data_IF_784412807034
#
_entry.id   IF_784412807034
#
_cell.length_a   1.000
_cell.length_b   1.000
_cell.length_c   1.000
_cell.angle_alpha   90.00
_cell.angle_beta   90.00
_cell.angle_gamma   90.00
#
_symmetry.space_group_name_H-M   'P 1'
#
loop_
_entity.id
_entity.type
_entity.pdbx_description
1 polymer ?
#
# COMPACT_ATOMS: atom_id res chain seq x y z
N UNK A 1 -25.40 15.02 16.11
CA UNK A 1 -25.29 14.51 17.64
C UNK A 1 -23.75 15.44 18.15
N UNK A 2 -24.01 16.71 18.89
CA UNK A 2 -23.02 17.12 19.00
C UNK A 2 -22.31 17.07 20.52
N UNK A 3 -21.34 16.25 20.18
CA UNK A 3 -20.47 16.21 22.15
C UNK A 3 -19.50 17.32 22.05
N UNK A 4 -19.62 17.12 23.21
CA UNK A 4 -18.08 18.45 23.14
C UNK A 4 -17.56 17.79 24.74
N UNK A 5 -16.18 17.63 24.33
CA UNK A 5 -14.75 17.69 25.66
C UNK A 5 -14.81 16.37 27.10
N UNK A 6 -14.42 15.51 26.70
CA UNK A 6 -13.70 15.18 27.81
C UNK A 6 -11.88 14.77 27.31
N UNK A 7 -11.06 15.22 27.93
CA UNK A 7 -9.31 15.35 27.95
C UNK A 7 -9.32 13.51 28.30
N UNK A 8 -8.84 13.21 26.85
CA UNK A 8 -7.91 11.65 26.20
C UNK A 8 -7.15 12.21 24.51
N UNK A 9 -5.98 11.31 24.74
CA UNK A 9 -5.21 12.11 23.24
C UNK A 9 -6.36 11.37 22.23
N UNK A 10 -5.96 12.00 20.84
CA UNK A 10 -7.01 12.59 19.77
C UNK A 10 -7.47 10.75 19.11
N UNK A 11 -8.35 10.98 18.52
CA UNK A 11 -9.01 9.88 17.61
C UNK A 11 -8.55 10.17 16.31
N UNK A 12 -7.40 9.43 15.66
CA UNK A 12 -7.15 9.47 14.60
C UNK A 12 -7.33 8.20 13.61
N UNK A 13 -8.41 7.23 14.68
CA UNK A 13 -9.36 5.22 14.10
C UNK A 13 -10.45 5.96 13.07
N UNK A 14 -10.41 7.35 12.89
CA UNK A 14 -12.31 7.42 12.28
C UNK A 14 -11.93 6.94 10.66
N UNK A 15 -10.30 6.81 10.02
CA UNK A 15 -10.05 6.67 8.91
C UNK A 15 -10.05 5.32 8.11
N UNK A 16 -9.54 4.32 9.40
CA UNK A 16 -9.22 3.26 8.87
C UNK A 16 -9.99 1.71 8.49
N UNK A 17 -11.19 2.02 8.75
CA UNK A 17 -12.11 1.18 9.08
C UNK A 17 -13.26 1.52 7.85
N UNK A 18 -13.05 2.10 6.57
CA UNK A 18 -13.86 1.99 5.54
C UNK A 18 -12.91 1.38 4.04
N UNK A 19 -11.66 0.91 4.91
CA UNK A 19 -11.03 0.61 3.38
C UNK A 19 -10.40 -0.69 3.75
N UNK A 20 -10.92 -1.41 4.60
CA UNK A 20 -11.12 -2.92 4.73
C UNK A 20 -11.98 -3.81 3.96
N UNK A 21 -13.44 -3.12 3.47
CA UNK A 21 -14.14 -3.37 2.88
C UNK A 21 -13.85 -3.31 1.62
N UNK A 22 -12.95 -4.49 0.56
CA UNK A 22 -13.25 -4.23 -0.34
C UNK A 22 -13.62 -5.42 -0.65
N UNK A 23 -15.15 -5.29 -0.75
CA UNK A 23 -15.92 -6.22 -0.96
C UNK A 23 -17.62 -6.02 -1.48
N UNK A 24 -17.69 -5.04 -2.58
CA UNK A 24 -18.64 -4.74 -3.52
C UNK A 24 -18.37 -4.98 -4.47
N UNK A 25 -17.97 -5.99 -5.34
CA UNK A 25 -18.16 -6.23 -6.77
C UNK A 25 -18.09 -7.33 -6.78
N UNK A 26 -19.27 -8.20 -7.05
CA UNK A 26 -19.58 -9.50 -7.69
C UNK A 26 -19.67 -9.51 -9.14
N UNK A 27 -18.96 -8.89 -10.15
CA UNK A 27 -19.71 -8.74 -11.50
C UNK A 27 -18.23 -9.93 -12.08
N UNK A 28 -19.17 -11.27 -12.54
CA UNK A 28 -18.52 -12.29 -13.23
C UNK A 28 -18.28 -11.51 -14.65
N UNK A 29 -17.69 -10.35 -15.06
CA UNK A 29 -17.09 -9.51 -16.24
C UNK A 29 -16.78 -10.55 -17.07
N UNK A 30 -17.44 -11.83 -17.87
CA UNK A 30 -16.64 -12.47 -18.95
C UNK A 30 -16.14 -11.13 -19.82
N UNK A 31 -15.55 -11.40 -21.17
CA UNK A 31 -15.04 -10.26 -21.69
C UNK A 31 -16.02 -9.92 -22.89
N UNK A 32 -16.66 -8.63 -22.59
CA UNK A 32 -17.62 -8.16 -23.84
C UNK A 32 -16.83 -7.69 -25.14
N UNK A 33 -16.92 -8.75 -26.00
CA UNK A 33 -17.00 -8.82 -27.70
C UNK A 33 -18.80 -8.24 -27.84
N UNK A 34 -18.55 -7.30 -28.97
CA UNK A 34 -19.54 -6.89 -29.55
C UNK A 34 -20.46 -8.22 -30.37
N UNK A 35 -21.71 -8.39 -29.38
CA UNK A 35 -22.41 -9.07 -30.24
C UNK A 35 -24.45 -8.83 -29.70
N UNK A 36 -24.76 -8.18 -30.58
CA UNK A 36 -26.47 -8.71 -30.79
C UNK A 36 -27.59 -8.47 -29.81
N UNK A 37 -28.27 -7.97 -29.80
CA UNK A 37 -30.22 -8.32 -29.51
C UNK A 37 -30.69 -9.12 -29.78
N UNK A 38 -31.14 -9.91 -29.13
CA UNK A 38 -31.59 -11.12 -29.56
C UNK A 38 -32.94 -11.23 -28.39
N UNK A 39 -34.07 -10.86 -28.57
CA UNK A 39 -35.11 -11.15 -27.52
C UNK A 39 -35.61 -12.54 -26.98
N UNK A 40 -35.72 -12.95 -25.89
CA UNK A 40 -36.14 -14.12 -25.54
C UNK A 40 -36.68 -14.21 -24.82
N UNK A 41 -38.08 -14.17 -24.86
CA UNK A 41 -39.14 -14.21 -23.70
C UNK A 41 -39.45 -15.25 -22.64
N UNK A 42 -39.22 -14.86 -21.32
CA UNK A 42 -39.56 -16.12 -20.32
C UNK A 42 -40.26 -15.97 -18.82
N UNK A 43 -41.64 -15.73 -19.38
CA UNK A 43 -42.80 -16.11 -18.86
C UNK A 43 -42.70 -16.13 -16.59
N UNK A 44 -42.85 -14.98 -16.63
CA UNK A 44 -43.08 -14.47 -14.73
C UNK A 44 -43.33 -16.10 -14.07
N UNK A 45 -43.38 -16.50 -12.85
CA UNK A 45 -43.96 -17.11 -11.99
C UNK A 45 -44.08 -15.99 -10.57
N UNK A 46 -45.03 -15.97 -9.76
CA UNK A 46 -45.52 -15.02 -8.72
C UNK A 46 -45.61 -16.01 -7.46
N UNK A 47 -44.33 -15.84 -6.94
CA UNK A 47 -44.24 -16.65 -5.32
C UNK A 47 -44.06 -15.36 -4.57
N UNK A 48 -45.02 -14.79 -3.76
CA UNK A 48 -45.13 -13.63 -2.59
C UNK A 48 -44.23 -14.17 -1.11
N UNK A 49 -43.45 -13.70 -0.33
CA UNK A 49 -43.20 -14.38 0.81
C UNK A 49 -42.11 -12.80 0.98
N UNK A 50 -43.11 -12.11 1.44
CA UNK A 50 -42.56 -10.80 2.65
C UNK A 50 -42.59 -11.28 3.93
N UNK A 51 -41.00 -11.63 4.47
CA UNK A 51 -40.88 -11.53 5.76
C UNK A 51 -39.35 -10.85 5.95
N UNK A 52 -39.46 -9.78 6.27
CA UNK A 52 -38.27 -8.84 6.61
C UNK A 52 -37.08 -10.21 7.29
N UNK A 53 -36.47 -10.62 6.80
CA UNK A 53 -35.04 -11.22 7.66
C UNK A 53 -34.72 -9.70 7.46
N UNK A 54 -34.03 -9.00 8.65
CA UNK A 54 -32.97 -8.51 8.36
C UNK A 54 -31.60 -8.92 8.66
N UNK A 55 -31.46 -9.64 6.99
CA UNK A 55 -30.20 -10.49 7.07
C UNK A 55 -29.31 -10.15 7.12
N UNK A 56 -28.42 -10.47 8.09
CA UNK A 56 -27.25 -9.98 8.56
C UNK A 56 -26.09 -10.62 6.82
N UNK A 57 -25.91 -8.81 6.62
CA UNK A 57 -25.00 -9.34 5.31
C UNK A 57 -23.39 -10.52 5.61
N UNK A 58 -23.73 -11.65 5.09
CA UNK A 58 -22.95 -12.52 5.60
C UNK A 58 -21.68 -11.93 5.02
N UNK A 59 -20.52 -11.57 6.30
CA UNK A 59 -19.70 -10.62 5.68
C UNK A 59 -18.75 -11.83 5.61
N UNK A 60 -18.59 -11.36 4.09
CA UNK A 60 -17.71 -12.58 2.97
C UNK A 60 -16.48 -12.32 3.66
N UNK A 61 -15.68 -13.60 4.24
CA UNK A 61 -14.43 -13.28 5.12
C UNK A 61 -13.51 -13.75 4.06
N UNK A 62 -12.38 -12.75 4.28
CA UNK A 62 -11.38 -12.81 3.55
C UNK A 62 -10.53 -13.95 3.21
N UNK A 63 -10.36 -15.09 2.17
CA UNK A 63 -9.67 -16.18 2.26
C UNK A 63 -8.27 -16.14 2.64
N UNK A 64 -7.87 -16.92 2.98
CA UNK A 64 -6.55 -17.22 2.73
C UNK A 64 -5.66 -16.46 1.55
N UNK A 65 -4.54 -15.36 1.89
CA UNK A 65 -4.05 -15.29 0.41
C UNK A 65 -2.81 -14.69 0.77
N UNK A 66 -1.69 -14.87 -0.19
CA UNK A 66 -0.58 -14.21 -0.66
C UNK A 66 -0.49 -13.08 -1.47
N UNK A 67 -0.17 -11.96 -0.69
CA UNK A 67 -0.16 -10.76 -1.74
C UNK A 67 1.29 -10.21 -1.78
N UNK A 68 1.50 -9.98 -3.36
CA UNK A 68 2.70 -9.82 -3.63
C UNK A 68 3.23 -8.25 -3.12
N UNK A 69 4.75 -7.95 -2.57
CA UNK A 69 5.10 -7.01 -2.19
C UNK A 69 5.06 -5.91 -3.55
N UNK A 70 4.24 -4.69 -3.22
CA UNK A 70 4.22 -3.37 -4.43
C UNK A 70 5.61 -3.37 -4.56
N UNK A 71 5.84 -3.17 -5.77
CA UNK A 71 7.46 -2.64 -6.30
C UNK A 71 8.04 -1.75 -5.17
N UNK A 72 7.22 -0.31 -4.55
CA UNK A 72 7.41 0.21 -3.49
C UNK A 72 7.59 -0.29 -2.35
N UNK A 73 6.66 -0.94 -2.21
CA UNK A 73 6.98 -1.70 -0.82
C UNK A 73 8.09 -3.08 -0.49
N UNK A 74 8.45 -3.33 -1.68
CA UNK A 74 9.86 -4.06 -1.75
C UNK A 74 10.85 -3.01 -1.69
N UNK A 75 11.19 -2.11 -2.55
CA UNK A 75 12.18 -0.93 -2.34
C UNK A 75 12.02 -0.46 -0.84
N UNK A 76 11.41 0.20 -0.01
CA UNK A 76 11.17 0.49 1.08
C UNK A 76 11.84 -0.61 2.23
N UNK A 77 11.19 -1.90 1.89
CA UNK A 77 11.46 -2.74 2.98
C UNK A 77 12.90 -3.20 3.09
N UNK A 78 13.53 -3.32 1.44
CA UNK A 78 15.02 -3.68 1.16
C UNK A 78 15.93 -2.21 2.23
N UNK A 79 15.40 -1.34 1.80
CA UNK A 79 15.97 0.79 2.53
C UNK A 79 15.72 0.43 4.41
N UNK A 80 14.84 -0.20 4.72
CA UNK A 80 14.51 -0.25 6.08
C UNK A 80 15.39 -1.48 6.31
N UNK A 81 15.65 -2.67 5.81
CA UNK A 81 16.29 -3.84 6.49
C UNK A 81 18.04 -3.42 5.99
N UNK A 82 18.53 -2.84 4.82
CA UNK A 82 19.77 -3.13 4.38
C UNK A 82 20.22 -1.62 3.96
N UNK A 83 19.59 -0.68 4.12
CA UNK A 83 20.00 0.68 4.00
C UNK A 83 19.90 1.23 2.71
N UNK A 84 19.99 2.51 2.51
CA UNK A 84 19.43 3.63 1.39
C UNK A 84 20.36 2.75 0.17
N UNK A 85 21.44 2.61 -0.13
CA UNK A 85 22.58 2.00 -1.06
C UNK A 85 22.13 0.51 -1.38
N UNK A 86 21.37 -0.59 -0.85
CA UNK A 86 20.60 -1.40 -0.94
C UNK A 86 19.33 -1.55 -1.42
N UNK A 87 18.62 -0.52 -1.00
CA UNK A 87 17.08 0.57 -1.73
C UNK A 87 17.28 0.75 -2.79
N UNK A 88 18.61 1.53 -3.39
CA UNK A 88 18.44 2.10 -4.58
C UNK A 88 18.76 1.10 -5.54
N UNK A 89 19.54 -0.23 -5.57
CA UNK A 89 19.52 -1.35 -5.84
C UNK A 89 18.79 -2.05 -6.33
N UNK A 90 17.80 -2.31 -5.36
CA UNK A 90 16.62 -2.75 -5.45
C UNK A 90 15.63 -2.51 -7.15
N UNK A 91 15.64 -3.29 -7.95
CA UNK A 91 14.88 -3.32 -9.05
C UNK A 91 13.79 -4.16 -9.30
N UNK A 92 12.23 -4.38 -8.20
CA UNK A 92 11.07 -5.16 -8.10
C UNK A 92 10.53 -5.02 -9.88
N UNK A 93 9.77 -6.03 -9.99
CA UNK A 93 8.88 -6.14 -10.93
C UNK A 93 8.17 -5.00 -11.31
N UNK A 94 7.62 -4.75 -12.15
CA UNK A 94 6.45 -3.28 -12.12
C UNK A 94 5.15 -3.61 -11.72
N UNK A 95 4.43 -2.98 -11.04
CA UNK A 95 2.85 -3.41 -10.17
C UNK A 95 2.19 -3.00 -11.35
N UNK A 96 0.87 -4.25 -10.91
CA UNK A 96 -0.49 -4.14 -12.68
C UNK A 96 -1.11 -3.44 -11.86
N UNK A 97 -2.08 -2.83 -12.17
CA UNK A 97 -3.25 -2.15 -11.62
C UNK A 97 -4.20 -3.42 -11.99
N UNK A 98 -5.13 -3.36 -10.97
CA UNK A 98 -6.58 -4.46 -11.27
C UNK A 98 -7.89 -3.63 -10.74
N UNK A 99 -8.78 -3.56 -11.22
CA UNK A 99 -9.71 -2.59 -11.18
C UNK A 99 -8.98 -0.86 -10.54
N UNK A 100 -8.34 -0.43 -11.11
CA UNK A 100 -7.02 0.86 -10.59
C UNK A 100 -6.63 0.78 -9.10
N UNK A 101 -6.26 -0.50 -8.96
CA UNK A 101 -5.48 -0.56 -7.50
C UNK A 101 -4.44 -1.61 -7.89
N UNK A 102 -3.42 -0.94 -6.97
CA UNK A 102 -1.95 -1.85 -7.16
C UNK A 102 -2.29 -3.12 -6.64
N UNK A 103 -2.91 -2.63 -4.67
CA UNK A 103 -2.75 -3.89 -3.94
C UNK A 103 -3.41 -4.71 -4.39
N UNK A 104 -4.78 -4.74 -5.15
CA UNK A 104 -5.70 -5.91 -5.45
C UNK A 104 -5.09 -6.92 -6.67
N UNK A 105 -4.51 -6.08 -7.57
CA UNK A 105 -3.61 -6.83 -8.67
C UNK A 105 -2.56 -7.61 -7.75
N UNK A 106 -1.46 -7.25 -7.42
CA UNK A 106 -0.79 -7.81 -6.38
C UNK A 106 -1.14 -8.93 -5.55
N UNK A 107 -2.26 -9.36 -5.54
CA UNK A 107 -3.01 -10.26 -4.48
C UNK A 107 -3.88 -11.41 -5.45
N UNK A 108 -4.34 -11.23 -6.96
CA UNK A 108 -4.72 -11.89 -8.23
C UNK A 108 -3.72 -12.33 -9.30
N UNK A 109 -2.80 -11.77 -9.50
CA UNK A 109 -2.02 -11.69 -10.52
C UNK A 109 -1.06 -12.41 -10.09
N UNK A 110 -0.57 -13.90 -10.87
CA UNK A 110 0.80 -14.54 -10.97
C UNK A 110 1.85 -14.01 -11.47
N UNK A 111 3.00 -14.68 -10.79
CA UNK A 111 4.09 -13.95 -11.04
C UNK A 111 4.27 -15.15 -12.57
N UNK A 112 4.84 -14.28 -13.34
CA UNK A 112 5.47 -14.62 -14.79
C UNK A 112 7.44 -14.86 -14.70
N UNK A 113 7.51 -15.84 -15.82
CA UNK A 113 9.01 -15.71 -15.62
C UNK A 113 10.11 -14.50 -16.07
N UNK A 114 9.55 -13.53 -16.35
CA UNK A 114 10.49 -12.31 -16.54
C UNK A 114 10.07 -11.36 -15.33
N UNK A 115 9.06 -11.81 -13.85
CA UNK A 115 9.12 -10.95 -12.60
C UNK A 115 10.45 -12.01 -11.88
N UNK A 116 10.22 -13.23 -11.89
CA UNK A 116 11.24 -14.11 -11.40
C UNK A 116 12.23 -13.70 -11.60
N UNK A 117 12.65 -13.55 -12.90
CA UNK A 117 14.13 -12.60 -13.37
C UNK A 117 14.19 -11.40 -12.89
N UNK A 118 13.79 -10.63 -13.13
CA UNK A 118 13.48 -9.79 -12.16
C UNK A 118 13.72 -9.31 -10.51
N UNK A 119 13.15 -10.23 -9.69
CA UNK A 119 13.81 -10.60 -8.50
C UNK A 119 14.61 -11.15 -8.19
N UNK A 120 15.23 -12.27 -8.82
CA UNK A 120 16.85 -12.25 -8.85
C UNK A 120 17.53 -11.53 -9.11
N UNK A 121 17.37 -10.91 -10.15
CA UNK A 121 18.65 -9.96 -10.42
C UNK A 121 18.74 -8.87 -9.42
N UNK A 122 17.47 -8.28 -9.25
CA UNK A 122 17.37 -7.40 -8.15
C UNK A 122 17.92 -7.98 -6.37
N UNK A 123 17.91 -8.86 -6.25
CA UNK A 123 18.43 -9.55 -5.02
C UNK A 123 19.74 -9.73 -5.05
N UNK A 124 20.00 -10.27 -6.16
CA UNK A 124 21.55 -10.02 -6.29
C UNK A 124 22.32 -8.69 -6.34
N UNK A 125 21.52 -7.40 -7.48
CA UNK A 125 22.39 -6.36 -6.87
C UNK A 125 22.02 -5.72 -5.31
N UNK A 126 20.83 -6.10 -4.93
CA UNK A 126 20.71 -5.53 -3.54
C UNK A 126 21.53 -6.41 -2.30
N UNK A 127 21.89 -7.25 -2.30
CA UNK A 127 22.92 -8.18 -1.55
C UNK A 127 24.50 -7.68 -1.86
N UNK A 128 24.77 -7.37 -3.51
CA UNK A 128 26.43 -6.95 -3.32
C UNK A 128 26.22 -5.52 -2.90
N UNK A 129 25.32 -4.60 -2.92
CA UNK A 129 25.15 -3.26 -2.59
C UNK A 129 25.61 -3.59 -1.13
N UNK A 130 24.39 -4.30 -0.22
CA UNK A 130 24.46 -4.67 1.17
C UNK A 130 25.88 -4.89 1.47
N UNK A 131 26.69 -5.98 1.26
CA UNK A 131 28.13 -6.05 0.99
C UNK A 131 29.30 -5.55 1.47
N UNK A 132 28.87 -4.36 0.01
CA UNK A 132 29.84 -3.80 -0.24
C UNK A 132 29.46 -1.83 0.95
N UNK A 133 28.55 -2.11 1.44
CA UNK A 133 28.71 -1.10 2.38
C UNK A 133 28.85 -1.10 4.01
N UNK A 134 29.91 -0.36 4.48
CA UNK A 134 30.14 -1.19 5.83
C UNK A 134 28.82 -0.50 6.94
N UNK A 135 28.81 -1.79 7.59
CA UNK A 135 27.63 -1.72 8.74
C UNK A 135 26.40 -1.75 8.43
N UNK A 136 25.99 -2.42 7.09
CA UNK A 136 24.76 -2.21 6.36
C UNK A 136 24.14 -3.70 7.33
N UNK A 137 24.93 -4.80 7.39
CA UNK A 137 24.37 -6.37 7.78
C UNK A 137 25.05 -6.48 9.32
N UNK A 138 25.63 -5.41 10.21
CA UNK A 138 25.91 -5.79 11.17
C UNK A 138 25.15 -5.82 12.50
N UNK A 139 23.75 -5.05 12.43
CA UNK A 139 22.40 -5.68 12.73
C UNK A 139 21.80 -6.82 13.14
N UNK A 140 22.85 -7.82 12.41
CA UNK A 140 21.75 -9.11 12.02
C UNK A 140 23.71 -10.13 12.16
N UNK A 141 24.78 -9.56 12.48
CA UNK A 141 25.63 -10.34 13.19
C UNK A 141 25.93 -10.37 14.73
N UNK A 142 25.94 -11.10 14.97
CA UNK A 142 26.39 -11.44 16.67
C UNK A 142 27.54 -11.93 17.10
N UNK A 143 28.57 -12.20 15.79
CA UNK A 143 29.73 -12.79 15.79
C UNK A 143 30.56 -12.26 15.04
N UNK A 144 32.04 -12.30 15.53
CA UNK A 144 33.16 -12.43 14.65
C UNK A 144 33.81 -13.73 14.32
N UNK A 145 33.54 -13.94 12.61
CA UNK A 145 33.91 -14.93 11.97
C UNK A 145 35.19 -15.69 12.14
N UNK A 146 35.64 -17.01 12.89
CA UNK A 146 36.93 -17.45 12.88
C UNK A 146 37.15 -17.92 11.88
N UNK A 147 36.85 -18.16 11.24
CA UNK A 147 37.43 -18.60 9.15
C UNK A 147 36.00 -18.53 8.33
N UNK A 148 36.59 -18.58 6.92
CA UNK A 148 35.99 -17.83 5.66
C UNK A 148 34.65 -18.34 6.01
N UNK A 149 34.64 -20.20 5.94
CA UNK A 149 33.26 -20.61 6.11
C UNK A 149 32.97 -21.06 7.42
N UNK A 150 32.73 -19.87 8.21
CA UNK A 150 32.00 -20.34 9.86
C UNK A 150 30.46 -20.40 9.74
N UNK A 151 30.09 -21.64 9.58
CA UNK A 151 29.04 -22.40 9.93
C UNK A 151 27.87 -21.07 11.02
N UNK A 152 28.31 -21.29 12.52
CA UNK A 152 27.90 -21.06 12.79
C UNK A 152 27.30 -19.41 13.40
N UNK A 153 28.05 -18.68 13.12
CA UNK A 153 28.06 -17.18 12.83
C UNK A 153 27.67 -17.08 11.38
N UNK A 154 27.35 -17.81 10.57
CA UNK A 154 26.26 -17.54 9.07
C UNK A 154 24.87 -18.09 9.49
N UNK A 155 24.61 -19.10 10.34
CA UNK A 155 23.76 -19.27 11.17
C UNK A 155 22.47 -18.43 12.09
N UNK A 156 23.88 -17.86 12.64
CA UNK A 156 23.12 -16.54 13.51
C UNK A 156 22.79 -15.72 12.86
N UNK A 157 22.76 -15.40 11.47
CA UNK A 157 23.00 -14.11 10.79
C UNK A 157 21.94 -14.95 10.12
N UNK A 158 21.79 -16.14 9.61
CA UNK A 158 20.53 -16.33 9.03
C UNK A 158 18.99 -16.08 10.43
N UNK A 159 19.41 -16.48 11.50
CA UNK A 159 18.56 -16.30 12.36
C UNK A 159 18.08 -14.87 12.54
N UNK A 160 18.84 -14.05 12.56
CA UNK A 160 18.44 -12.45 12.53
C UNK A 160 17.75 -11.84 11.50
N UNK A 161 18.73 -12.03 10.98
CA UNK A 161 17.75 -11.36 9.32
C UNK A 161 16.96 -11.85 8.66
N UNK A 162 16.88 -13.32 8.93
CA UNK A 162 15.67 -13.93 8.43
C UNK A 162 13.84 -13.82 8.80
N UNK A 163 14.23 -13.66 10.75
CA UNK A 163 13.26 -13.26 11.54
C UNK A 163 12.61 -11.75 10.82
N UNK A 164 13.62 -10.66 10.50
CA UNK A 164 13.27 -9.28 10.32
C UNK A 164 12.81 -9.37 8.56
N UNK A 165 13.63 -10.37 7.71
CA UNK A 165 13.23 -10.02 6.17
C UNK A 165 11.54 -11.09 6.09
N UNK A 166 11.60 -12.07 6.38
CA UNK A 166 10.64 -13.09 6.86
C UNK A 166 8.97 -12.37 7.55
N UNK A 167 9.71 -11.87 8.26
CA UNK A 167 8.47 -10.88 9.23
C UNK A 167 8.08 -12.16 10.19
N UNK A 168 8.61 -13.19 10.29
CA UNK A 168 8.25 -13.77 11.27
C UNK A 168 9.23 -15.35 11.80
N UNK A 169 9.53 -16.02 13.04
CA UNK A 169 10.32 -16.93 13.69
C UNK A 169 10.98 -17.85 12.29
N UNK A 170 12.02 -17.90 12.05
CA UNK A 170 12.30 -19.20 11.23
C UNK A 170 12.44 -20.62 12.10
N UNK A 171 12.11 -21.82 11.54
CA UNK A 171 12.27 -22.73 11.82
C UNK A 171 13.59 -23.72 11.79
N UNK A 172 13.95 -24.54 12.38
CA UNK A 172 15.24 -24.98 12.25
C UNK A 172 15.68 -25.74 10.71
N UNK A 173 14.83 -26.02 9.96
CA UNK A 173 15.10 -26.38 8.85
C UNK A 173 15.41 -25.22 7.76
N UNK A 174 14.76 -24.31 7.90
CA UNK A 174 14.77 -23.43 7.01
C UNK A 174 15.40 -22.35 7.68
N UNK A 175 16.15 -22.65 9.26
CA UNK A 175 17.71 -21.67 8.82
C UNK A 175 18.92 -22.72 8.56
N UNK A 176 18.59 -23.84 8.70
CA UNK A 176 19.86 -24.52 8.72
C UNK A 176 20.09 -24.28 6.93
N UNK A 177 18.85 -24.83 6.31
CA UNK A 177 19.12 -24.46 4.81
C UNK A 177 19.32 -23.44 4.31
N UNK A 178 19.28 -22.21 4.71
CA UNK A 178 19.83 -21.37 4.11
C UNK A 178 21.41 -20.79 4.68
N UNK A 179 21.85 -21.16 6.26
CA UNK A 179 22.97 -21.37 6.47
C UNK A 179 24.39 -22.31 5.74
N UNK A 180 23.61 -23.46 5.16
CA UNK A 180 24.42 -24.20 4.10
C UNK A 180 24.16 -23.45 2.58
N UNK A 181 23.84 -22.57 1.92
CA UNK A 181 24.18 -21.60 1.00
C UNK A 181 24.91 -21.09 1.73
N UNK A 182 25.16 -20.19 2.47
CA UNK A 182 26.07 -19.30 3.18
C UNK A 182 27.12 -20.15 2.88
N UNK A 183 27.67 -20.96 3.67
CA UNK A 183 28.15 -21.83 3.69
C UNK A 183 29.48 -22.49 2.54
N UNK A 184 28.36 -22.69 1.79
CA UNK A 184 28.85 -22.94 0.67
C UNK A 184 29.81 -22.20 -0.07
N UNK A 185 28.96 -20.95 -0.45
CA UNK A 185 29.26 -20.02 -1.15
C UNK A 185 30.21 -19.63 -0.22
N UNK A 186 30.58 -19.70 1.08
CA UNK A 186 31.97 -18.99 1.48
C UNK A 186 33.03 -19.99 1.64
N UNK A 187 32.65 -21.00 1.49
CA UNK A 187 33.90 -22.33 1.13
C UNK A 187 34.03 -22.10 -0.37
N UNK A 188 33.70 -22.05 -0.92
CA UNK A 188 34.11 -22.04 -2.73
C UNK A 188 34.62 -20.60 -2.77
N UNK A 189 34.34 -19.36 -2.33
CA UNK A 189 35.13 -18.36 -2.43
C UNK A 189 35.83 -17.97 -1.32
N UNK A 190 36.27 -19.14 -0.92
CA UNK A 190 37.58 -18.46 0.14
C UNK A 190 37.01 -17.01 1.00
N UNK A 191 35.65 -16.54 0.98
CA UNK A 191 35.26 -15.17 1.49
C UNK A 191 34.33 -15.56 2.07
N UNK A 192 34.28 -14.92 3.46
CA UNK A 192 32.55 -15.00 4.69
C UNK A 192 31.86 -14.12 4.28
N UNK A 193 32.51 -13.54 3.70
CA UNK A 193 31.42 -11.84 2.81
C UNK A 193 30.27 -12.23 1.54
N UNK A 194 30.99 -13.22 0.94
CA UNK A 194 30.44 -13.81 0.22
C UNK A 194 29.05 -15.14 0.47
N UNK A 195 29.57 -15.70 1.32
CA UNK A 195 28.58 -16.06 2.47
C UNK A 195 27.61 -15.50 2.55
N UNK A 196 27.35 -14.14 2.91
CA UNK A 196 26.09 -13.55 3.52
C UNK A 196 25.61 -12.89 2.48
N UNK A 197 26.45 -12.56 1.33
CA UNK A 197 25.90 -11.81 -0.26
C UNK A 197 24.80 -13.15 -0.49
N UNK A 198 25.35 -14.24 -0.72
CA UNK A 198 24.57 -15.28 -1.10
C UNK A 198 23.25 -15.56 -0.47
N UNK A 199 23.21 -15.50 0.97
CA UNK A 199 22.15 -15.61 1.82
C UNK A 199 21.25 -14.50 1.61
N UNK A 200 21.61 -13.28 1.54
CA UNK A 200 20.67 -12.09 1.38
C UNK A 200 19.97 -12.25 0.12
N UNK A 201 20.88 -12.71 -0.96
CA UNK A 201 19.88 -12.42 -2.44
C UNK A 201 18.90 -13.86 -1.90
N UNK A 202 19.49 -15.14 -2.07
CA UNK A 202 18.58 -16.07 -1.84
C UNK A 202 17.66 -15.97 -0.70
N UNK A 203 17.63 -15.23 0.18
CA UNK A 203 16.54 -15.06 1.15
C UNK A 203 15.61 -13.84 0.54
N UNK A 204 16.07 -12.83 -0.06
CA UNK A 204 14.70 -11.88 -0.84
C UNK A 204 14.31 -12.49 -1.79
N UNK A 205 14.74 -13.42 -2.52
CA UNK A 205 14.23 -14.32 -3.34
C UNK A 205 12.58 -15.29 -3.28
N UNK A 206 12.90 -15.33 -1.86
CA UNK A 206 11.93 -16.36 -0.80
C UNK A 206 10.90 -15.87 -1.34
N UNK A 207 9.45 -16.69 -1.46
CA UNK A 207 8.02 -16.47 -1.21
C UNK A 207 7.76 -15.44 -0.04
N UNK A 208 8.70 -16.13 1.31
CA UNK A 208 8.47 -15.52 2.27
C UNK A 208 8.65 -13.87 2.84
N UNK A 209 9.63 -13.60 1.36
CA UNK A 209 9.89 -12.09 1.46
C UNK A 209 9.15 -11.44 0.34
N UNK A 210 9.12 -12.06 -0.58
CA UNK A 210 7.84 -11.52 -2.12
C UNK A 210 6.50 -11.02 -1.51
N UNK A 211 6.44 -11.98 -0.44
CA UNK A 211 4.75 -11.75 -0.14
C UNK A 211 4.59 -11.46 1.25
N UNK A 212 3.22 -10.68 1.25
CA UNK A 212 2.76 -10.58 2.64
C UNK A 212 1.52 -11.67 2.86
N UNK A 213 2.06 -13.00 3.74
CA UNK A 213 1.10 -13.88 4.16
C UNK A 213 0.49 -13.93 4.92
N UNK A 214 -1.04 -14.04 4.68
CA UNK A 214 -2.46 -14.17 5.21
C UNK A 214 -2.69 -15.46 5.17
N UNK A 215 -2.10 -16.17 5.52
CA UNK A 215 -2.58 -17.84 5.95
C UNK A 215 -3.93 -17.57 7.17
N UNK A 216 -3.24 -17.37 8.46
CA UNK A 216 -3.87 -17.34 9.49
C UNK A 216 -4.02 -18.60 10.00
N UNK A 217 -4.90 -18.77 11.32
CA UNK A 217 -4.67 -19.96 11.81
C UNK A 217 -6.45 -20.22 12.32
N UNK A 218 -6.77 -21.31 12.26
CA UNK A 218 -7.98 -21.50 13.32
C UNK A 218 -8.58 -20.65 13.91
N UNK A 219 -9.37 -19.45 13.89
CA UNK A 219 -10.42 -19.04 15.01
C UNK A 219 -10.94 -20.03 15.97
N UNK A 220 -10.32 -20.34 17.46
CA UNK A 220 -11.06 -21.01 18.21
C UNK A 220 -12.56 -20.48 18.54
N UNK A 221 -13.08 -19.28 18.68
CA UNK A 221 -13.68 -18.44 18.86
C UNK A 221 -14.96 -18.21 17.83
N UNK A 222 -14.64 -17.95 16.49
CA UNK A 222 -15.28 -17.71 15.36
C UNK A 222 -16.08 -18.38 14.49
N UNK A 223 -16.00 -19.92 14.98
CA UNK A 223 -16.83 -21.27 14.67
C UNK A 223 -16.49 -21.95 13.18
N UNK A 224 -16.30 -22.89 13.07
CA UNK A 224 -16.17 -23.29 11.62
C UNK A 224 -15.54 -22.77 10.13
N UNK A 225 -14.32 -23.24 10.51
CA UNK A 225 -13.81 -22.92 9.09
C UNK A 225 -13.07 -21.41 9.36
N UNK A 226 -13.49 -20.49 9.94
CA UNK A 226 -12.92 -19.32 10.38
C UNK A 226 -11.13 -19.38 10.94
N UNK A 227 -10.82 -18.32 10.59
CA UNK A 227 -9.56 -17.78 10.57
C UNK A 227 -9.02 -16.80 10.91
N UNK A 228 -8.14 -16.44 12.00
CA UNK A 228 -7.35 -15.43 12.28
C UNK A 228 -6.10 -15.17 11.94
N UNK A 229 -5.86 -13.85 11.76
CA UNK A 229 -4.19 -13.68 11.37
C UNK A 229 -3.25 -13.99 12.82
N UNK A 230 -1.90 -14.50 12.36
CA UNK A 230 -1.44 -14.84 13.71
C UNK A 230 -0.60 -13.20 13.94
N UNK A 231 0.02 -13.43 15.14
CA UNK A 231 0.47 -12.21 15.53
C UNK A 231 1.50 -11.80 14.77
N UNK A 232 2.38 -12.37 13.95
CA UNK A 232 3.73 -11.61 12.75
C UNK A 232 2.71 -11.22 11.54
N UNK A 233 1.57 -11.96 11.01
CA UNK A 233 0.52 -12.14 10.13
C UNK A 233 0.20 -10.52 10.42
N UNK A 234 -0.41 -10.07 11.39
CA UNK A 234 -0.89 -9.04 12.02
C UNK A 234 -0.01 -7.53 11.70
N UNK A 235 1.09 -7.72 12.56
CA UNK A 235 2.71 -6.65 12.24
C UNK A 235 2.53 -6.53 11.13
N UNK A 236 2.83 -7.33 9.99
CA UNK A 236 3.05 -7.39 8.57
C UNK A 236 2.16 -6.59 7.90
N UNK A 237 0.58 -7.06 8.03
CA UNK A 237 -0.44 -6.65 7.49
C UNK A 237 -0.43 -5.01 8.11
N UNK A 238 -0.33 -4.52 9.76
CA UNK A 238 -0.03 -3.19 10.05
C UNK A 238 0.91 -2.32 9.44
N UNK A 239 2.35 -2.68 8.86
CA UNK A 239 2.84 -2.12 8.88
C UNK A 239 3.20 -1.73 7.59
N UNK A 240 3.10 -3.01 6.54
CA UNK A 240 2.77 -2.61 5.26
C UNK A 240 1.41 -1.63 4.93
N UNK A 241 0.56 -1.45 6.00
CA UNK A 241 -0.81 -0.65 5.39
C UNK A 241 -0.58 0.65 5.54
N UNK A 242 0.40 0.79 6.74
CA UNK A 242 0.57 2.09 7.61
C UNK A 242 1.78 2.91 7.39
N UNK A 243 2.81 2.02 7.01
CA UNK A 243 4.21 2.80 6.89
C UNK A 243 4.65 2.00 4.70
N UNK A 244 3.48 1.60 4.37
CA UNK A 244 4.07 1.23 3.23
C UNK A 244 5.61 0.31 3.42
N UNK A 245 5.65 -0.31 4.44
CA UNK A 245 7.47 -0.87 4.26
C UNK A 245 7.15 -2.50 5.78
N UNK A 246 8.28 -3.13 5.71
CA UNK A 246 8.42 -4.22 6.48
C UNK A 246 8.14 -3.69 8.02
N UNK A 247 7.86 -4.52 9.02
CA UNK A 247 7.45 -4.49 10.60
C UNK A 247 8.81 -3.95 10.85
N UNK A 248 9.14 -3.22 12.33
CA UNK A 248 10.18 -2.72 12.92
C UNK A 248 10.53 -4.39 13.99
N UNK A 249 11.61 -4.73 14.30
CA UNK A 249 11.75 -5.45 15.23
C UNK A 249 11.47 -5.38 16.27
N UNK A 250 10.67 -4.21 17.16
CA UNK A 250 10.12 -4.16 18.14
C UNK A 250 8.17 -4.56 18.06
N UNK A 251 7.48 -4.52 16.66
CA UNK A 251 6.52 -4.69 16.54
C UNK A 251 6.64 -5.97 16.13
N UNK A 252 7.10 -6.99 15.69
CA UNK A 252 7.71 -7.87 15.60
C UNK A 252 7.86 -8.85 16.93
N UNK A 253 8.94 -8.50 17.88
CA UNK A 253 8.94 -8.97 18.66
C UNK A 253 7.45 -8.91 19.48
N UNK A 254 6.69 -7.58 19.73
CA UNK A 254 5.52 -7.63 20.53
C UNK A 254 4.03 -8.52 19.79
N UNK A 255 4.33 -9.05 18.48
CA UNK A 255 3.65 -9.76 18.08
C UNK A 255 4.08 -11.18 18.41
N UNK A 256 4.72 -11.62 18.20
CA UNK A 256 5.69 -12.89 19.10
C UNK A 256 5.33 -12.95 20.72
N UNK A 257 5.16 -11.98 21.09
CA UNK A 257 4.66 -12.08 22.68
C UNK A 257 3.21 -12.11 22.60
N UNK A 258 2.31 -11.87 22.07
CA UNK A 258 1.18 -11.99 22.21
C UNK A 258 0.16 -10.91 22.42
N UNK A 259 0.91 -9.63 21.93
CA UNK A 259 0.40 -8.09 21.79
C UNK A 259 -0.63 -8.04 21.03
N UNK A 260 -0.50 -8.45 19.66
CA UNK A 260 -1.64 -8.20 18.61
C UNK A 260 -2.40 -9.68 18.51
N UNK A 261 -3.13 -10.32 19.56
CA UNK A 261 -3.69 -10.83 19.67
C UNK A 261 -5.59 -10.82 19.75
N UNK A 262 -5.39 -9.18 20.39
CA UNK A 262 -6.32 -8.50 21.14
C UNK A 262 -6.64 -7.22 20.25
N UNK A 263 -7.79 -6.97 20.01
CA UNK A 263 -8.06 -5.67 19.30
C UNK A 263 -7.55 -4.27 19.85
N UNK A 264 -7.08 -4.45 21.23
CA UNK A 264 -6.54 -3.11 22.30
C UNK A 264 -5.14 -3.35 21.73
N UNK A 265 -4.30 -4.22 21.50
CA UNK A 265 -3.04 -4.47 21.30
C UNK A 265 -2.84 -3.61 19.63
N UNK A 266 -3.61 -4.27 19.01
CA UNK A 266 -3.65 -3.89 17.46
C UNK A 266 -4.01 -2.32 17.32
N UNK A 267 -4.87 -1.92 18.18
CA UNK A 267 -5.62 -0.60 18.31
C UNK A 267 -4.37 0.57 18.68
N UNK A 268 -3.30 -0.29 19.92
CA UNK A 268 -2.32 0.72 20.24
C UNK A 268 -0.98 0.49 19.49
N UNK A 269 -0.31 -0.60 18.26
CA UNK A 269 0.24 -0.58 17.56
C UNK A 269 -0.13 0.55 16.66
N UNK A 270 -1.32 0.30 15.89
CA UNK A 270 -1.83 1.04 14.85
C UNK A 270 -1.61 2.47 15.30
N UNK A 271 -1.65 3.25 16.05
CA UNK A 271 -1.48 4.47 16.73
C UNK A 271 -0.28 5.07 16.57
N UNK A 272 0.70 3.99 17.57
CA UNK A 272 2.28 4.05 17.18
C UNK A 272 2.41 4.44 15.85
N UNK A 273 2.31 3.47 14.68
CA UNK A 273 2.90 3.18 13.59
C UNK A 273 1.79 4.40 12.76
N UNK A 274 0.80 4.85 13.12
CA UNK A 274 0.19 6.48 12.47
C UNK A 274 0.75 7.72 12.94
N UNK A 275 1.49 7.57 14.09
CA UNK A 275 2.07 8.60 14.69
C UNK A 275 3.63 8.69 14.14
N UNK A 276 4.54 7.71 13.23
CA UNK A 276 5.39 7.97 12.17
C UNK A 276 5.21 8.37 11.29
N UNK A 277 6.11 9.12 11.04
CA UNK A 277 6.35 10.26 9.69
C UNK A 277 5.93 9.64 8.26
N UNK A 278 6.52 8.50 8.32
CA UNK A 278 6.47 7.70 7.00
C UNK A 278 5.28 7.33 7.03
N UNK A 279 4.16 6.97 7.93
CA UNK A 279 2.58 7.11 7.73
C UNK A 279 2.31 8.22 6.69
N UNK A 280 2.46 9.33 6.21
CA UNK A 280 1.54 10.13 5.38
C UNK A 280 2.17 9.58 4.50
N UNK A 281 3.80 9.18 3.96
CA UNK A 281 3.61 8.68 2.58
C UNK A 281 2.86 8.13 2.14
N UNK A 282 2.52 6.75 3.06
CA UNK A 282 1.79 5.27 3.01
C UNK A 282 0.15 6.03 2.63
N UNK A 283 -0.17 7.06 3.54
CA UNK A 283 -1.72 7.69 3.11
C UNK A 283 -1.73 8.69 1.96
N UNK A 284 -0.93 9.05 1.10
CA UNK A 284 -0.79 10.10 -0.34
C UNK A 284 -0.55 8.67 -1.16
N UNK A 285 0.15 7.52 -0.93
CA UNK A 285 0.06 6.68 -2.25
C UNK A 285 -1.75 5.94 -2.07
N UNK A 286 -1.88 5.67 -0.76
CA UNK A 286 -3.50 5.67 -0.79
C UNK A 286 -4.16 6.44 -1.91
N UNK A 287 -4.12 7.39 -1.20
CA UNK A 287 -5.10 8.55 -2.09
C UNK A 287 -4.99 9.12 -3.01
N UNK A 288 -4.01 8.96 -4.11
CA UNK A 288 -3.50 8.37 -5.28
C UNK A 288 -4.17 7.33 -6.02
N UNK A 289 -4.20 6.57 -5.36
CA UNK A 289 -5.22 5.32 -5.95
C UNK A 289 -6.25 5.47 -6.05
N UNK A 290 -6.96 5.95 -4.69
CA UNK A 290 -8.46 5.99 -4.95
C UNK A 290 -9.03 6.59 -5.33
N UNK A 291 -8.32 8.09 -5.75
CA UNK A 291 -8.60 9.50 -6.94
C UNK A 291 -8.61 9.42 -7.96
N UNK A 292 -7.19 8.28 -8.46
CA UNK A 292 -6.58 7.83 -9.85
C UNK A 292 -5.95 9.19 -9.90
N UNK A 293 -5.25 9.56 -9.04
CA UNK A 293 -4.25 10.71 -9.24
C UNK A 293 -3.25 10.18 -10.31
N UNK A 294 -2.66 8.88 -9.94
CA UNK A 294 -1.41 8.54 -10.71
C UNK A 294 -1.67 8.39 -12.05
N UNK A 295 -3.24 8.60 -12.86
CA UNK A 295 -3.29 8.41 -13.96
C UNK A 295 -2.90 10.26 -14.34
N UNK A 296 -2.97 10.88 -13.81
CA UNK A 296 -2.61 12.66 -14.42
C UNK A 296 -1.12 12.77 -14.97
N UNK A 297 -0.13 11.46 -14.82
CA UNK A 297 0.68 11.25 -15.42
C UNK A 297 0.67 10.82 -16.78
N UNK A 298 -0.28 9.87 -17.14
CA UNK A 298 -0.72 9.64 -18.57
C UNK A 298 -2.38 10.13 -19.55
N UNK A 299 -2.64 11.28 -18.13
CA UNK A 299 -3.62 12.35 -19.15
C UNK A 299 -2.94 13.35 -20.00
N UNK A 300 -3.70 12.93 -21.33
CA UNK A 300 -3.49 13.67 -22.75
C UNK A 300 -4.67 14.68 -23.02
N UNK A 301 -4.25 16.06 -23.03
CA UNK A 301 -5.70 16.58 -22.63
C UNK A 301 -5.02 17.42 -24.63
N UNK A 302 -6.02 18.05 -25.58
CA UNK A 302 -5.56 18.32 -26.99
C UNK A 302 -5.51 19.91 -26.29
N UNK A 303 -4.45 20.26 -26.90
CA UNK A 303 -3.74 22.02 -26.39
C UNK A 303 -4.28 22.67 -27.42
N UNK A 304 -5.25 22.61 -28.48
CA UNK A 304 -5.80 23.71 -29.25
C UNK A 304 -6.95 24.16 -28.64
N UNK A 305 -8.02 22.76 -27.53
CA UNK A 305 -8.90 23.42 -26.93
C UNK A 305 -8.41 23.95 -25.32
N UNK A 306 -7.08 23.06 -24.67
CA UNK A 306 -7.31 23.81 -23.64
C UNK A 306 -5.42 23.85 -23.92
N UNK A 307 -5.01 25.16 -24.05
CA UNK A 307 -3.81 25.75 -24.24
C UNK A 307 -3.31 25.36 -23.16
N UNK A 308 -3.94 26.04 -22.02
CA UNK A 308 -2.93 25.97 -20.41
C UNK A 308 -2.43 24.43 -19.94
N UNK A 309 -2.62 23.15 -20.58
CA UNK A 309 -2.53 22.05 -20.02
C UNK A 309 -0.94 21.84 -20.42
N UNK A 310 -0.27 21.32 -19.04
CA UNK A 310 1.19 20.94 -19.13
C UNK A 310 1.32 19.77 -18.20
N UNK A 311 2.47 19.00 -18.12
CA UNK A 311 3.10 17.94 -17.35
C UNK A 311 3.26 18.36 -15.60
N UNK A 312 3.46 20.02 -15.87
CA UNK A 312 3.82 20.68 -14.67
C UNK A 312 2.27 21.30 -14.31
N UNK A 313 1.42 21.46 -14.99
CA UNK A 313 0.00 21.69 -14.44
C UNK A 313 -0.75 20.56 -13.50
N UNK A 314 -0.45 19.13 -14.52
CA UNK A 314 -0.82 17.90 -13.88
C UNK A 314 -0.55 18.06 -12.54
N UNK A 315 1.03 17.95 -12.53
CA UNK A 315 1.92 17.73 -10.86
C UNK A 315 1.10 19.04 -10.09
N UNK A 316 1.20 19.74 -10.53
CA UNK A 316 0.29 21.02 -9.30
C UNK A 316 -1.12 20.45 -9.36
N UNK A 317 -1.92 20.12 -9.54
CA UNK A 317 -3.49 19.47 -9.54
C UNK A 317 -3.07 18.45 -8.34
N UNK A 318 -2.34 17.69 -9.30
CA UNK A 318 -2.08 16.21 -7.91
C UNK A 318 -1.44 16.92 -6.28
N UNK A 319 -0.34 17.30 -6.31
CA UNK A 319 0.00 18.21 -4.99
C UNK A 319 -1.26 18.90 -4.41
N UNK A 320 -2.33 19.88 -5.15
CA UNK A 320 -3.07 20.52 -4.26
C UNK A 320 -3.95 19.40 -3.75
N UNK A 321 -4.51 18.43 -4.86
CA UNK A 321 -5.56 17.70 -3.83
C UNK A 321 -5.01 16.86 -2.94
N UNK A 322 -3.49 15.91 -2.97
CA UNK A 322 -2.85 15.55 -1.74
C UNK A 322 -3.00 16.69 -0.38
N UNK A 323 -2.72 17.78 -0.95
CA UNK A 323 -2.66 18.87 0.20
C UNK A 323 -3.53 19.28 0.91
N UNK A 324 -4.94 19.17 0.55
CA UNK A 324 -6.31 19.91 1.34
C UNK A 324 -6.08 18.25 2.07
N UNK A 325 -6.28 16.95 1.31
CA UNK A 325 -6.73 15.69 2.15
C UNK A 325 -5.77 15.77 3.26
N UNK A 326 -4.54 16.30 3.34
CA UNK A 326 -3.35 16.22 4.21
C UNK A 326 -3.90 17.14 5.60
N UNK A 327 -3.78 18.49 4.98
CA UNK A 327 -4.06 19.31 5.95
C UNK A 327 -5.84 19.33 6.96
N UNK A 328 -6.31 18.62 6.28
CA UNK A 328 -7.96 17.97 6.59
C UNK A 328 -7.37 16.69 7.79
N UNK A 329 -6.71 15.98 7.41
CA UNK A 329 -6.37 14.39 8.07
C UNK A 329 -5.26 14.82 9.22
N UNK A 330 -4.34 15.95 9.08
CA UNK A 330 -3.20 16.11 9.94
C UNK A 330 -2.89 17.38 10.39
N UNK A 331 -3.57 18.32 9.82
CA UNK A 331 -3.34 19.65 10.38
C UNK A 331 -5.17 19.87 11.39
N UNK A 332 -5.88 19.53 10.80
CA UNK A 332 -6.81 20.02 11.33
C UNK A 332 -7.42 19.46 12.30
N UNK A 333 -7.35 17.86 12.12
CA UNK A 333 -8.09 16.92 13.30
C UNK A 333 -9.40 16.65 12.53
N UNK A 334 -9.88 17.27 10.88
CA UNK A 334 -10.58 17.32 10.91
C UNK A 334 -11.92 16.40 10.13
N UNK A 335 -12.89 16.12 10.22
CA UNK A 335 -14.25 15.79 9.17
C UNK A 335 -13.60 15.13 8.04
N UNK A 336 -13.79 13.88 7.34
CA UNK A 336 -13.79 12.90 6.40
C UNK A 336 -14.39 13.75 5.57
N UNK A 337 -15.78 14.46 5.61
CA UNK A 337 -16.68 15.63 5.00
C UNK A 337 -16.03 16.60 4.49
N UNK A 338 -15.32 17.29 5.01
CA UNK A 338 -14.55 18.13 5.23
C UNK A 338 -13.78 18.83 3.90
N UNK A 339 -13.33 17.13 3.67
CA UNK A 339 -12.24 17.03 2.34
C UNK A 339 -13.31 17.32 1.21
N UNK A 340 -14.93 16.80 1.39
CA UNK A 340 -15.90 17.26 -0.10
C UNK A 340 -16.44 18.75 -0.27
N UNK A 341 -16.44 19.04 1.19
CA UNK A 341 -17.01 20.75 1.12
C UNK A 341 -16.27 21.92 1.40
N UNK A 342 -14.58 21.25 1.25
CA UNK A 342 -13.75 22.45 1.36
C UNK A 342 -13.74 23.99 1.20
N UNK A 343 -14.01 24.96 1.96
CA UNK A 343 -14.47 26.46 0.83
C UNK A 343 -12.95 26.71 1.05
N UNK A 344 -12.14 25.61 0.56
CA UNK A 344 -10.32 26.60 0.25
C UNK A 344 -9.82 25.27 -0.20
N UNK A 345 -8.91 25.70 -1.09
CA UNK A 345 -7.80 24.92 -1.86
C UNK A 345 -6.28 25.59 -1.47
N UNK A 346 -5.48 24.55 -2.33
CA UNK A 346 -3.93 24.78 -2.22
C UNK A 346 -3.48 25.44 -3.77
N UNK A 347 -3.23 26.59 -3.74
CA UNK A 347 -2.48 26.35 -4.74
C UNK A 347 -0.99 27.22 -5.10
N UNK A 348 -0.20 26.57 -6.15
CA UNK A 348 1.38 27.55 -6.91
C UNK A 348 0.48 28.35 -7.31
N UNK A 349 1.23 29.20 -8.47
CA UNK A 349 1.51 30.02 -9.24
C UNK A 349 0.39 28.99 -10.64
N UNK A 350 1.11 27.94 -10.87
CA UNK A 350 0.09 27.38 -12.01
C UNK A 350 -1.02 27.20 -12.39
N UNK A 351 -1.68 26.75 -10.67
CA UNK A 351 -3.02 26.48 -10.38
C UNK A 351 -4.06 27.70 -10.04
N UNK A 352 -3.08 28.62 -9.60
CA UNK A 352 -3.46 30.00 -9.35
C UNK A 352 -3.85 30.61 -10.90
N UNK A 353 -3.03 30.52 -11.85
CA UNK A 353 -3.07 31.23 -13.21
C UNK A 353 -4.53 30.25 -13.95
N UNK A 354 -4.78 28.58 -13.62
CA UNK A 354 -5.43 28.13 -13.98
C UNK A 354 -6.96 28.17 -13.84
N UNK A 355 -6.86 28.44 -12.60
CA UNK A 355 -7.79 29.29 -11.70
C UNK A 355 -8.61 30.50 -11.93
N UNK A 356 -7.67 31.55 -12.27
CA UNK A 356 -8.40 32.98 -11.91
C UNK A 356 -8.06 33.33 -10.76
N UNK A 357 -7.71 33.13 -9.85
CA UNK A 357 -7.30 33.70 -8.65
C UNK A 357 -5.77 34.09 -7.87
N UNK A 358 -6.14 34.59 -7.04
CA UNK A 358 -4.52 35.38 -6.30
C UNK A 358 -3.53 34.37 -5.91
N UNK A 359 -2.28 34.19 -6.28
CA UNK A 359 -1.31 33.75 -5.52
C UNK A 359 -0.19 34.53 -4.70
N UNK A 360 -0.47 34.44 -2.99
CA UNK A 360 0.05 35.24 -2.39
C UNK A 360 1.65 35.53 -2.74
N UNK A 361 2.39 34.37 -3.33
CA UNK A 361 3.52 34.23 -3.59
C UNK A 361 4.08 33.79 -2.96
N UNK A 362 5.56 32.98 -3.08
CA UNK A 362 6.56 32.25 -2.23
C UNK A 362 6.70 31.25 -3.85
N UNK A 363 7.65 30.11 -2.96
CA UNK A 363 8.33 28.78 -3.75
C UNK A 363 7.50 27.52 -3.53
N UNK A 364 6.13 27.35 -3.13
CA UNK A 364 5.40 25.96 -3.05
C UNK A 364 4.23 26.70 -2.95
N UNK A 365 2.72 25.69 -2.32
CA UNK A 365 1.50 26.13 -2.46
C UNK A 365 1.05 26.72 -0.92
N UNK A 366 0.52 27.47 -1.30
CA UNK A 366 -0.82 28.63 -0.54
C UNK A 366 -1.95 28.30 -0.33
N UNK A 367 -2.50 28.03 1.01
CA UNK A 367 -4.06 27.86 0.90
C UNK A 367 -4.34 29.10 0.59
N UNK A 368 -5.69 29.01 -0.15
CA UNK A 368 -6.83 30.23 -0.85
C UNK A 368 -8.06 30.04 -0.28
N UNK A 369 -8.58 30.88 -0.09
CA UNK A 369 -9.81 30.59 0.20
C UNK A 369 -10.56 29.91 -1.68
N UNK A 370 -11.83 29.56 -1.51
CA UNK A 370 -12.76 29.33 -2.63
C UNK A 370 -13.98 30.50 -2.31
N UNK A 371 -13.98 31.67 -3.44
CA UNK A 371 -15.21 32.19 -3.29
C UNK A 371 -16.36 32.23 -3.48
N UNK A 372 -17.11 33.08 -2.50
CA UNK A 372 -18.73 32.52 -2.41
C UNK A 372 -19.90 32.50 -3.82
N UNK A 373 -20.19 31.23 -4.06
CA UNK A 373 -20.73 31.10 -5.40
C UNK A 373 -19.71 30.20 -6.47
N UNK A 374 -18.58 29.72 -6.12
CA UNK A 374 -17.92 29.17 -7.16
C UNK A 374 -17.95 27.57 -6.60
N UNK A 375 -18.25 26.77 -7.48
CA UNK A 375 -18.63 25.05 -7.57
C UNK A 375 -17.72 24.38 -7.05
N UNK A 376 -16.26 25.02 -6.76
CA UNK A 376 -14.61 24.32 -6.47
C UNK A 376 -14.97 23.89 -5.00
N UNK A 377 -16.32 23.91 -4.21
CA UNK A 377 -15.85 23.04 -2.61
C UNK A 377 -15.24 21.50 -3.01
N UNK A 378 -14.52 21.12 -2.57
CA UNK A 378 -13.53 20.04 -2.15
C UNK A 378 -12.83 19.56 -3.11
N UNK A 379 -12.65 18.11 -2.95
CA UNK A 379 -11.98 17.37 -3.98
C UNK A 379 -12.55 16.74 -5.59
N UNK A 380 -13.94 17.31 -5.18
CA UNK A 380 -14.59 16.93 -6.54
C UNK A 380 -14.55 18.23 -7.71
N UNK A 381 -14.61 19.14 -6.94
CA UNK A 381 -13.97 20.38 -7.85
C UNK A 381 -12.48 20.72 -8.00
N UNK A 382 -11.70 19.51 -7.44
CA UNK A 382 -10.25 19.65 -8.38
C UNK A 382 -9.84 19.17 -9.29
N UNK A 383 -8.92 20.34 -10.07
CA UNK A 383 -8.48 20.44 -11.69
C UNK A 383 -8.37 18.97 -11.74
N UNK A 384 -7.38 18.05 -10.47
CA UNK A 384 -6.84 16.62 -10.87
C UNK A 384 -8.03 15.62 -11.74
N UNK A 385 -8.94 15.60 -10.31
CA UNK A 385 -10.74 14.62 -10.61
C UNK A 385 -11.19 14.87 -12.05
N UNK A 386 -11.47 16.40 -11.89
CA UNK A 386 -11.92 16.86 -13.48
C UNK A 386 -11.50 16.62 -14.82
N UNK A 387 -10.00 15.93 -14.76
CA UNK A 387 -9.22 16.11 -16.11
C UNK A 387 -8.93 14.59 -16.17
N UNK A 388 -9.00 13.58 -14.95
CA UNK A 388 -8.42 12.26 -14.92
C UNK A 388 -9.68 12.00 -14.91
N UNK A 389 -10.91 12.34 -14.61
CA UNK A 389 -12.36 11.78 -15.49
C UNK A 389 -13.04 12.49 -16.57
N UNK A 390 -12.44 12.79 -17.61
CA UNK A 390 -12.79 13.35 -18.73
C UNK A 390 -12.02 12.68 -19.72
N UNK A 391 -12.48 13.19 -21.24
CA UNK A 391 -11.47 12.69 -22.50
C UNK A 391 -10.51 13.62 -23.04
N UNK A 392 -10.04 13.41 -23.96
CA UNK A 392 -8.90 14.51 -24.15
C UNK A 392 -9.29 15.75 -24.97
N UNK A 393 -10.04 15.89 -25.05
CA UNK A 393 -10.74 17.37 -25.92
C UNK A 393 -12.62 17.29 -25.83
N UNK A 394 -12.63 16.49 -24.21
CA UNK A 394 -14.27 16.97 -23.83
C UNK A 394 -14.27 16.46 -22.62
N UNK A 395 -15.27 17.25 -21.82
CA UNK A 395 -15.76 16.91 -20.61
C UNK A 395 -16.56 15.56 -20.35
N UNK A 396 -17.04 14.60 -19.43
CA UNK A 396 -17.54 13.50 -19.40
C UNK A 396 -17.99 13.21 -18.11
N UNK A 397 -19.69 13.91 -17.94
CA UNK A 397 -20.26 13.98 -16.89
C UNK A 397 -20.77 12.35 -16.57
N UNK A 398 -20.61 11.43 -17.37
CA UNK A 398 -20.86 9.74 -17.19
C UNK A 398 -19.99 9.44 -16.52
N UNK A 399 -18.50 9.59 -16.74
CA UNK A 399 -17.41 8.90 -16.15
C UNK A 399 -17.13 9.44 -14.79
N UNK A 400 -17.36 10.64 -14.62
CA UNK A 400 -17.65 11.32 -13.32
C UNK A 400 -18.80 10.49 -12.32
N UNK A 401 -19.98 10.35 -12.71
CA UNK A 401 -20.72 9.65 -12.22
C UNK A 401 -20.89 8.23 -11.82
N UNK A 402 -20.00 7.86 -13.19
CA UNK A 402 -19.34 6.47 -12.68
C UNK A 402 -18.58 6.39 -11.53
N UNK A 403 -17.64 7.27 -11.84
CA UNK A 403 -16.09 7.57 -10.50
C UNK A 403 -16.98 7.58 -8.76
N UNK A 404 -18.17 8.39 -9.19
CA UNK A 404 -19.28 8.87 -7.62
C UNK A 404 -19.70 7.02 -7.48
N UNK A 405 -20.10 6.50 -8.12
CA UNK A 405 -21.19 5.41 -7.61
C UNK A 405 -20.30 4.40 -7.43
N UNK A 406 -19.13 4.08 -7.90
CA UNK A 406 -17.96 2.75 -7.85
C UNK A 406 -17.31 3.39 -6.42
N UNK A 407 -16.79 4.53 -6.54
CA UNK A 407 -15.74 5.03 -5.49
C UNK A 407 -16.34 5.71 -4.68
N UNK A 408 -17.19 6.39 -4.61
CA UNK A 408 -17.56 7.27 -3.14
C UNK A 408 -18.76 6.88 -2.24
N UNK A 409 -20.14 5.93 -3.16
CA UNK A 409 -21.58 5.40 -2.84
C UNK A 409 -21.40 4.11 -2.79
N UNK A 410 -20.55 3.16 -3.02
CA UNK A 410 -20.62 1.93 -2.95
C UNK A 410 -21.55 1.18 -3.93
#
# INVERSE_FOLDING_TARGET
MRFKASSSPPLLLGFLAAASLAGCYTGNGEGDTFATLGDDVGTNDGGTNDAGDDGIVDAEYAAPRLRILLGRQYVNAITDLLGPAAGQAAAPRQDVTLNGFDAIGASQISLTDADIDAYESSATAVAAAAVATPGSLDPYLSCTPSQPADGDCLRSFVEEFGFMAWRRPLDDEEAGRWANVGLQAASDFGDFQKGLEFIVAGMLQSPNFIYQVEIGVADPDAGIGMRKLTGPEMATRLSFFLLDTTPSRALLEAADAGELDTAEGVRTWAQTLLADTRSRAAFDNYWEEVLYLRKLDEVAKDTDIYPGWSPYLADSMKVETIALIDDVVWVQDGDFRDILDAQYTYVNQALADHYGVAYPGGTGFAKVPVAPGECRGGIFGHASLLSVLSHVSSTSPTVRGKFVQERVLC
#
